data_IF_187047827315
#
_entry.id   IF_187047827315
#
_cell.length_a   1.000
_cell.length_b   1.000
_cell.length_c   1.000
_cell.angle_alpha   90.00
_cell.angle_beta   90.00
_cell.angle_gamma   90.00
#
_symmetry.space_group_name_H-M   'P 1'
#
loop_
_entity.id
_entity.type
_entity.pdbx_description
1 polymer ?
#
# COMPACT_ATOMS: atom_id res chain seq x y z
N UNK A 1 -5.61 33.22 -18.50
CA UNK A 1 -4.23 32.31 -19.08
C UNK A 1 -3.80 32.50 -18.30
N UNK A 2 -2.65 33.05 -17.89
CA UNK A 2 -1.91 33.70 -16.87
C UNK A 2 -1.90 32.97 -15.86
N UNK A 3 -3.20 33.47 -15.25
CA UNK A 3 -3.48 33.28 -14.07
C UNK A 3 -3.84 31.69 -13.44
N UNK A 4 -4.40 31.05 -14.67
CA UNK A 4 -4.08 29.54 -14.60
C UNK A 4 -3.37 28.67 -14.75
N UNK A 5 -2.01 29.61 -15.33
CA UNK A 5 -0.97 28.59 -15.47
C UNK A 5 -0.28 29.21 -14.49
N UNK A 6 -0.35 29.89 -13.74
CA UNK A 6 0.78 30.50 -12.29
C UNK A 6 0.03 29.33 -11.38
N UNK A 7 -1.61 28.92 -11.14
CA UNK A 7 -1.82 28.15 -10.26
C UNK A 7 -1.56 26.74 -10.74
N UNK A 8 -1.29 26.09 -11.95
CA UNK A 8 -0.69 24.33 -12.29
C UNK A 8 0.98 24.72 -11.81
N UNK A 9 1.55 25.47 -12.06
CA UNK A 9 3.03 25.92 -11.31
C UNK A 9 3.05 26.17 -9.60
N UNK A 10 2.20 26.40 -9.30
CA UNK A 10 2.05 26.26 -7.53
C UNK A 10 1.75 25.09 -7.38
N UNK A 11 0.27 24.16 -7.61
CA UNK A 11 0.46 22.97 -7.70
C UNK A 11 1.43 21.87 -7.66
N UNK A 12 1.70 22.02 -8.90
CA UNK A 12 3.41 21.31 -9.36
C UNK A 12 4.69 21.93 -8.07
N UNK A 13 4.63 22.64 -7.85
CA UNK A 13 5.94 23.31 -6.50
C UNK A 13 4.99 22.08 -5.34
N UNK A 14 4.06 22.09 -4.97
CA UNK A 14 3.39 21.53 -3.76
C UNK A 14 3.42 19.88 -3.66
N UNK A 15 3.21 19.42 -4.84
CA UNK A 15 3.48 17.72 -5.65
C UNK A 15 4.82 17.82 -5.99
N UNK A 16 6.18 18.69 -6.30
CA UNK A 16 7.25 18.15 -5.94
C UNK A 16 7.81 17.99 -4.81
N UNK A 17 7.55 19.36 -3.94
CA UNK A 17 8.14 19.12 -2.37
C UNK A 17 7.29 18.16 -1.88
N UNK A 18 6.28 17.51 -1.88
CA UNK A 18 5.74 16.11 -1.11
C UNK A 18 6.32 15.11 -1.56
N UNK A 19 6.67 15.08 -2.89
CA UNK A 19 7.61 13.56 -3.39
C UNK A 19 8.65 13.54 -3.12
N UNK A 20 9.55 14.93 -2.61
CA UNK A 20 10.75 15.18 -2.10
C UNK A 20 10.84 14.35 -0.72
N UNK A 21 9.65 15.00 -0.44
CA UNK A 21 9.59 14.36 1.27
C UNK A 21 9.16 13.08 1.44
N UNK A 22 8.27 12.15 0.80
CA UNK A 22 8.02 10.82 -0.07
C UNK A 22 9.59 10.01 0.11
N UNK A 23 10.63 10.63 -0.77
CA UNK A 23 11.92 9.87 -1.09
C UNK A 23 12.45 10.07 0.33
N UNK A 24 12.79 11.09 1.05
CA UNK A 24 13.57 11.66 2.14
C UNK A 24 12.98 10.44 3.90
N UNK A 25 11.68 9.88 3.40
CA UNK A 25 11.26 9.34 4.21
C UNK A 25 11.14 7.65 3.26
N UNK A 26 11.44 7.40 2.34
CA UNK A 26 11.91 6.11 1.85
C UNK A 26 10.19 5.43 1.79
N UNK A 27 9.32 6.56 1.25
CA UNK A 27 7.72 6.58 0.85
C UNK A 27 7.89 6.64 -0.70
N UNK A 28 7.12 5.88 -1.41
CA UNK A 28 7.30 6.17 -2.85
C UNK A 28 6.32 7.64 -3.19
N UNK A 29 7.29 8.66 -3.99
CA UNK A 29 7.27 9.94 -4.40
C UNK A 29 6.06 10.07 -5.33
N UNK A 30 4.63 10.68 -5.91
CA UNK A 30 4.05 10.97 -6.77
C UNK A 30 4.78 11.24 -8.09
N UNK A 31 4.44 11.12 -9.12
CA UNK A 31 4.29 11.01 -10.02
C UNK A 31 4.55 12.93 -10.84
N UNK A 32 5.47 13.70 -11.31
CA UNK A 32 5.29 14.85 -11.00
C UNK A 32 6.00 14.79 -12.43
N UNK A 33 6.78 14.31 -12.97
CA UNK A 33 7.25 14.47 -14.36
C UNK A 33 5.37 14.31 -15.57
N UNK A 34 4.82 13.85 -15.47
CA UNK A 34 3.55 14.23 -16.15
C UNK A 34 2.88 15.66 -15.90
N UNK A 35 2.76 15.57 -14.56
CA UNK A 35 2.30 16.97 -14.62
C UNK A 35 2.97 18.49 -15.12
N UNK A 36 4.46 17.83 -15.05
CA UNK A 36 5.08 18.48 -15.08
C UNK A 36 4.95 19.17 -17.14
N UNK A 37 4.96 18.14 -17.98
CA UNK A 37 4.96 17.93 -19.11
C UNK A 37 3.67 18.82 -19.46
N UNK A 38 2.23 18.37 -18.67
CA UNK A 38 1.06 18.76 -18.92
C UNK A 38 0.78 20.54 -18.86
N UNK A 39 1.81 20.83 -17.75
CA UNK A 39 2.04 22.45 -17.73
C UNK A 39 2.85 22.65 -18.96
N UNK A 40 3.77 22.58 -18.84
CA UNK A 40 4.69 22.65 -20.30
C UNK A 40 4.05 23.08 -21.85
N UNK A 41 3.03 21.65 -21.82
CA UNK A 41 2.38 21.64 -23.02
C UNK A 41 1.15 22.84 -23.22
N UNK A 42 0.95 23.33 -21.64
CA UNK A 42 -0.82 23.97 -22.01
C UNK A 42 0.29 25.81 -22.05
N UNK A 43 1.50 25.79 -21.65
CA UNK A 43 2.34 26.97 -21.80
C UNK A 43 2.17 27.24 -22.94
N UNK A 44 2.62 26.52 -24.00
CA UNK A 44 3.43 26.48 -24.76
C UNK A 44 2.01 26.61 -26.04
N UNK A 45 0.72 26.41 -25.73
CA UNK A 45 -0.33 25.97 -26.66
C UNK A 45 0.15 24.78 -27.85
N UNK A 46 0.98 24.07 -27.62
CA UNK A 46 1.35 22.90 -28.53
C UNK A 46 0.79 21.88 -28.65
N UNK A 47 -0.49 21.77 -28.38
CA UNK A 47 -1.61 20.42 -28.39
C UNK A 47 -3.08 21.37 -28.09
N UNK A 48 -4.10 21.13 -28.32
CA UNK A 48 -5.49 21.00 -27.78
C UNK A 48 -5.53 20.59 -26.60
N UNK A 49 -5.86 21.47 -25.49
CA UNK A 49 -6.43 21.29 -23.65
C UNK A 49 -6.93 22.13 -23.72
N UNK A 50 -8.19 21.44 -22.26
CA UNK A 50 -8.99 22.08 -21.37
C UNK A 50 -8.47 22.47 -20.30
N UNK A 51 -8.49 23.73 -19.66
CA UNK A 51 -8.14 24.74 -18.48
C UNK A 51 -9.35 25.19 -18.26
N UNK A 52 -9.74 24.83 -16.37
CA UNK A 52 -11.45 25.23 -15.99
C UNK A 52 -10.68 26.17 -14.61
N UNK A 53 -10.59 27.39 -15.08
CA UNK A 53 -10.49 28.24 -14.22
C UNK A 53 -11.34 29.43 -13.44
N UNK A 54 -11.67 29.02 -12.11
CA UNK A 54 -12.73 30.46 -11.70
C UNK A 54 -12.55 30.97 -10.67
N UNK A 55 -12.26 32.30 -10.47
CA UNK A 55 -11.98 32.76 -9.50
C UNK A 55 -12.94 32.22 -7.50
N UNK A 56 -14.18 31.89 -8.40
CA UNK A 56 -14.81 32.00 -6.87
C UNK A 56 -15.22 29.91 -6.85
N UNK A 57 -14.65 29.82 -7.53
CA UNK A 57 -14.29 28.03 -7.76
C UNK A 57 -15.16 27.19 -8.65
N UNK A 58 -14.46 26.12 -8.90
CA UNK A 58 -15.17 25.16 -9.83
C UNK A 58 -15.97 23.90 -9.21
N UNK A 59 -17.12 24.00 -9.69
CA UNK A 59 -17.91 22.33 -8.79
C UNK A 59 -18.22 21.64 -10.25
N UNK A 60 -18.51 20.53 -10.29
CA UNK A 60 -18.39 19.53 -11.03
C UNK A 60 -19.41 18.14 -9.81
N UNK A 61 -20.45 17.93 -10.75
CA UNK A 61 -21.57 17.12 -9.79
C UNK A 61 -21.94 16.66 -10.97
N UNK A 62 -22.96 15.76 -10.73
CA UNK A 62 -24.28 14.81 -11.65
C UNK A 62 -24.66 13.53 -10.83
N UNK A 63 -26.11 14.02 -10.94
CA UNK A 63 -27.44 13.23 -10.46
C UNK A 63 -26.92 11.64 -10.74
N UNK A 64 -25.75 11.17 -11.36
CA UNK A 64 -25.68 9.86 -11.52
C UNK A 64 -24.37 9.39 -11.56
N UNK A 65 -23.52 9.56 -12.03
CA UNK A 65 -21.93 9.07 -12.24
C UNK A 65 -21.32 10.70 -12.61
N UNK A 66 -19.89 10.50 -12.25
CA UNK A 66 -18.87 11.25 -12.36
C UNK A 66 -17.39 10.61 -12.41
N UNK A 67 -16.75 10.43 -13.63
CA UNK A 67 -15.50 9.79 -14.08
C UNK A 67 -14.44 10.61 -13.90
N UNK A 68 -13.37 10.07 -13.28
CA UNK A 68 -11.86 11.19 -14.04
C UNK A 68 -11.44 9.75 -14.15
N UNK A 69 -10.54 9.80 -15.33
CA UNK A 69 -9.85 8.75 -15.81
C UNK A 69 -8.65 9.67 -16.94
N UNK A 70 -7.34 8.40 -17.28
CA UNK A 70 -6.36 8.79 -18.20
C UNK A 70 -6.05 7.70 -18.44
N UNK A 71 -5.92 8.00 -20.03
CA UNK A 71 -5.87 6.24 -20.55
C UNK A 71 -4.24 6.09 -21.09
N UNK A 72 -3.27 6.93 -21.04
CA UNK A 72 -1.80 7.02 -20.82
C UNK A 72 -1.07 7.49 -19.86
N UNK A 73 -1.27 8.25 -19.01
CA UNK A 73 -0.70 9.13 -17.77
C UNK A 73 -1.25 9.31 -16.98
N UNK A 74 -0.64 9.78 -15.36
CA UNK A 74 -0.95 9.75 -14.18
C UNK A 74 -2.76 11.06 -14.16
N UNK A 75 -3.88 10.44 -13.75
CA UNK A 75 -4.62 11.42 -12.89
C UNK A 75 -3.61 12.38 -11.31
N UNK A 76 -3.52 13.97 -11.29
CA UNK A 76 -3.14 14.26 -10.24
C UNK A 76 -4.07 14.90 -9.53
N UNK A 77 -4.08 15.03 -7.99
CA UNK A 77 -5.29 16.02 -7.15
C UNK A 77 -4.41 16.59 -6.54
N UNK A 78 -4.08 17.88 -6.19
CA UNK A 78 -3.42 18.75 -5.63
C UNK A 78 -3.93 19.80 -4.78
N UNK A 79 -4.17 19.76 -3.33
CA UNK A 79 -4.45 20.44 -2.54
C UNK A 79 -3.47 21.63 -1.88
N UNK A 80 -3.67 23.14 -1.69
CA UNK A 80 -3.03 23.87 -0.76
C UNK A 80 -3.16 23.78 0.51
N UNK A 81 -4.52 23.30 0.89
CA UNK A 81 -4.77 22.59 2.00
C UNK A 81 -5.59 20.98 1.88
N UNK A 82 -6.88 21.54 2.19
CA UNK A 82 -7.25 19.63 2.25
C UNK A 82 -7.94 18.96 1.12
N UNK A 83 -7.93 17.69 1.41
CA UNK A 83 -8.34 17.24 0.35
C UNK A 83 -9.28 16.18 1.38
N UNK A 84 -10.98 16.17 1.06
CA UNK A 84 -11.60 15.48 1.44
C UNK A 84 -12.22 14.42 0.28
N UNK A 85 -11.78 12.88 1.11
CA UNK A 85 -12.93 12.14 0.09
C UNK A 85 -14.17 11.03 1.65
N UNK A 86 -15.35 11.56 0.92
CA UNK A 86 -16.54 10.28 1.51
C UNK A 86 -16.93 10.03 0.67
N UNK A 87 -17.58 8.54 1.20
CA UNK A 87 -18.34 7.88 0.40
C UNK A 87 -18.94 6.97 1.50
N UNK A 88 -20.71 7.23 1.00
CA UNK A 88 -21.50 6.53 1.83
C UNK A 88 -21.59 4.93 2.42
N UNK A 89 -21.50 4.28 1.54
CA UNK A 89 -21.24 2.87 0.75
C UNK A 89 -19.46 2.28 1.60
N UNK A 90 -18.77 2.23 0.08
CA UNK A 90 -17.42 1.57 -0.12
C UNK A 90 -16.72 2.98 -0.94
N UNK A 91 -15.24 2.91 0.01
CA UNK A 91 -14.22 3.44 -0.52
C UNK A 91 -13.11 2.71 -1.01
N UNK A 92 -12.79 2.43 -2.24
CA UNK A 92 -11.55 1.39 -2.66
C UNK A 92 -10.17 1.42 -3.43
N UNK A 93 -9.54 1.41 -2.74
CA UNK A 93 -7.81 1.61 -3.48
C UNK A 93 -7.17 0.39 -4.07
N UNK A 94 -7.35 0.56 -5.19
CA UNK A 94 -6.09 -0.28 -5.63
C UNK A 94 -5.22 -0.23 -6.60
N UNK A 95 -4.09 -0.63 -6.54
CA UNK A 95 -2.87 -0.40 -6.97
C UNK A 95 -2.18 -1.36 -8.19
N UNK A 96 -1.94 -1.39 -9.19
CA UNK A 96 -1.08 -2.69 -9.52
C UNK A 96 0.22 -3.13 -9.25
N UNK A 97 0.72 -2.00 -8.45
CA UNK A 97 2.40 -1.83 -8.33
C UNK A 97 2.31 -1.80 -6.84
N UNK A 98 1.94 -0.57 -6.17
CA UNK A 98 1.67 -0.26 -5.19
C UNK A 98 1.19 0.84 -4.67
N UNK A 99 1.08 1.18 -3.37
CA UNK A 99 0.34 2.30 -2.42
C UNK A 99 1.69 2.66 -1.52
N UNK A 100 1.78 3.91 -1.36
CA UNK A 100 2.35 4.74 -0.56
C UNK A 100 1.55 5.74 -0.10
N UNK A 101 1.62 5.52 1.56
CA UNK A 101 0.76 6.78 2.33
C UNK A 101 1.83 7.51 3.39
N UNK A 102 2.06 9.02 3.30
CA UNK A 102 3.15 9.57 3.69
C UNK A 102 2.05 10.92 4.94
N UNK A 103 2.58 11.16 5.85
CA UNK A 103 1.87 12.02 6.78
C UNK A 103 3.30 12.87 7.67
N UNK A 104 3.62 14.23 6.79
CA UNK A 104 4.56 14.85 7.77
C UNK A 104 4.39 14.97 8.93
N UNK A 105 3.70 15.39 9.92
CA UNK A 105 3.66 16.59 10.69
C UNK A 105 2.32 15.59 11.66
N UNK A 106 1.07 15.24 11.25
CA UNK A 106 0.05 14.84 12.45
C UNK A 106 -0.03 13.26 12.57
N UNK A 107 0.73 12.53 11.61
CA UNK A 107 0.44 11.26 11.78
C UNK A 107 -0.43 10.73 11.07
N UNK A 108 -1.01 9.45 11.24
CA UNK A 108 -1.95 8.18 10.73
C UNK A 108 -2.74 8.02 11.52
N UNK A 109 -3.79 7.80 11.10
CA UNK A 109 -5.16 7.00 12.12
C UNK A 109 -5.73 6.52 11.61
N UNK A 110 -5.97 4.87 11.66
CA UNK A 110 -7.07 4.17 10.86
C UNK A 110 -8.01 3.11 11.73
N UNK A 111 -9.18 3.79 11.76
CA UNK A 111 -10.20 3.08 12.40
C UNK A 111 -11.12 2.28 11.62
N UNK A 112 -11.53 1.33 12.61
CA UNK A 112 -12.86 0.72 12.47
C UNK A 112 -14.16 0.47 13.28
N UNK A 113 -14.76 1.41 13.47
CA UNK A 113 -15.79 1.42 14.41
C UNK A 113 -16.84 0.06 14.66
N UNK A 114 -16.72 -0.79 13.50
CA UNK A 114 -17.26 -2.20 14.03
C UNK A 114 -16.57 -2.92 12.82
N UNK A 115 -16.21 -4.34 12.84
CA UNK A 115 -15.75 -5.16 12.40
C UNK A 115 -14.21 -5.37 12.51
N UNK A 116 -12.93 -5.46 11.50
CA UNK A 116 -12.15 -5.96 12.11
C UNK A 116 -10.79 -5.19 11.35
N UNK A 117 -10.22 -4.82 11.51
CA UNK A 117 -9.16 -4.29 10.74
C UNK A 117 -8.11 -5.72 10.36
N UNK A 118 -7.81 -5.64 9.10
CA UNK A 118 -7.30 -6.62 8.51
C UNK A 118 -5.22 -5.73 8.13
N UNK A 119 -4.21 -6.33 8.22
CA UNK A 119 -3.27 -6.09 8.04
C UNK A 119 -2.24 -7.64 7.15
N UNK A 120 -2.33 -7.45 5.86
CA UNK A 120 -1.34 -8.81 5.35
C UNK A 120 -0.59 -8.50 4.34
N UNK A 121 0.67 -8.67 5.00
CA UNK A 121 1.32 -9.54 3.13
C UNK A 121 1.67 -10.64 3.58
N UNK A 122 0.77 -11.16 1.97
CA UNK A 122 0.70 -12.32 1.52
C UNK A 122 2.31 -12.89 1.53
N UNK A 123 3.45 -12.55 0.55
CA UNK A 123 4.32 -13.35 0.21
C UNK A 123 5.46 -12.54 0.52
N UNK A 124 5.78 -11.47 1.11
CA UNK A 124 6.91 -10.83 2.08
C UNK A 124 6.52 -10.65 3.47
N UNK A 125 7.36 -9.46 4.39
CA UNK A 125 7.42 -9.13 5.27
C UNK A 125 6.28 -8.44 5.38
N UNK A 126 5.96 -8.60 6.89
CA UNK A 126 4.92 -7.28 7.48
C UNK A 126 6.03 -7.00 8.75
N UNK A 127 6.10 -5.27 8.46
CA UNK A 127 7.14 -4.68 9.51
C UNK A 127 6.68 -3.17 10.21
N UNK A 128 6.78 -3.67 11.25
CA UNK A 128 6.26 -2.16 12.31
C UNK A 128 7.55 -1.82 12.81
N UNK A 129 8.02 -0.45 12.65
CA UNK A 129 8.63 -0.20 13.54
C UNK A 129 8.82 1.52 14.15
N UNK A 130 8.94 1.89 14.98
CA UNK A 130 8.62 3.15 15.79
C UNK A 130 10.08 3.54 16.97
N UNK A 131 10.27 4.89 17.11
CA UNK A 131 11.30 5.28 17.27
C UNK A 131 11.22 5.30 18.64
N UNK A 132 9.73 5.21 19.14
CA UNK A 132 9.32 5.47 20.40
C UNK A 132 8.77 4.11 20.89
N UNK A 133 7.49 4.28 21.51
CA UNK A 133 6.87 2.37 22.07
C UNK A 133 5.99 2.21 21.11
N UNK A 134 6.11 0.81 20.89
CA UNK A 134 4.93 0.15 20.31
C UNK A 134 4.07 -0.72 21.26
N UNK A 135 2.71 -0.22 21.32
CA UNK A 135 1.85 -0.87 22.44
C UNK A 135 0.77 -1.36 21.57
N UNK A 136 0.85 -2.67 22.31
CA UNK A 136 -0.42 -4.10 21.76
C UNK A 136 -1.39 -4.21 22.56
N UNK A 137 -2.41 -3.82 22.59
CA UNK A 137 -3.35 -4.20 23.48
C UNK A 137 -4.45 -4.84 23.16
N UNK A 138 -4.95 -5.67 24.15
CA UNK A 138 -6.58 -6.41 23.74
C UNK A 138 -7.36 -6.00 25.02
N UNK A 139 -8.54 -5.77 24.85
CA UNK A 139 -9.25 -4.87 26.02
C UNK A 139 -9.64 -6.47 26.75
N UNK A 140 -10.60 -6.79 25.95
CA UNK A 140 -11.63 -8.18 26.34
C UNK A 140 -11.12 -9.57 26.13
N UNK A 141 -9.94 -9.30 25.18
CA UNK A 141 -9.74 -10.59 24.38
C UNK A 141 -8.53 -11.24 24.89
N UNK A 142 -7.92 -11.93 24.03
CA UNK A 142 -6.17 -12.30 24.19
C UNK A 142 -5.24 -11.70 22.50
N UNK A 143 -4.06 -11.43 23.14
CA UNK A 143 -2.90 -11.46 22.37
C UNK A 143 -2.31 -12.69 21.43
N UNK A 144 -2.37 -13.01 20.58
CA UNK A 144 -1.69 -14.43 20.28
C UNK A 144 -0.93 -13.90 19.35
N UNK A 145 0.77 -14.37 19.34
CA UNK A 145 1.47 -14.49 18.46
C UNK A 145 2.21 -16.16 18.43
N UNK A 146 2.01 -16.22 16.94
CA UNK A 146 1.95 -17.30 16.57
C UNK A 146 3.19 -17.51 15.53
N UNK A 147 4.65 -18.07 15.55
CA UNK A 147 5.36 -18.31 14.67
C UNK A 147 5.93 -20.12 14.00
N UNK A 148 5.68 -20.23 13.12
CA UNK A 148 6.12 -21.63 12.27
C UNK A 148 6.99 -21.79 12.68
N UNK A 149 8.56 -21.15 12.82
CA UNK A 149 9.58 -21.72 13.30
C UNK A 149 10.30 -21.45 14.22
N UNK A 150 10.76 -19.76 14.39
CA UNK A 150 10.87 -19.07 15.85
C UNK A 150 10.37 -17.87 16.13
N UNK A 151 10.19 -18.02 17.36
CA UNK A 151 9.43 -16.53 18.34
C UNK A 151 11.09 -16.25 18.94
N UNK A 152 11.05 -15.06 18.76
CA UNK A 152 12.15 -14.32 19.74
C UNK A 152 11.66 -12.87 20.48
N UNK A 153 11.93 -13.01 21.72
CA UNK A 153 10.90 -11.39 22.15
C UNK A 153 13.22 -10.91 22.98
N UNK A 154 13.25 -9.82 22.76
CA UNK A 154 14.78 -9.41 22.86
C UNK A 154 14.50 -7.94 23.68
N UNK A 155 15.68 -7.79 24.84
CA UNK A 155 15.88 -6.46 25.26
C UNK A 155 17.06 -6.66 25.75
N UNK A 156 18.00 -5.82 25.13
CA UNK A 156 19.40 -5.26 25.52
C UNK A 156 20.49 -6.94 26.17
N UNK A 157 20.24 -7.52 25.42
CA UNK A 157 20.42 -8.60 25.15
C UNK A 157 20.06 -10.03 26.40
N UNK A 158 18.87 -9.71 26.86
CA UNK A 158 18.26 -10.41 27.59
C UNK A 158 16.99 -10.55 26.51
N UNK A 159 16.90 -11.88 26.82
CA UNK A 159 15.70 -13.15 25.34
C UNK A 159 15.03 -14.16 26.29
N UNK A 160 13.45 -14.11 25.37
CA UNK A 160 12.86 -15.49 25.52
C UNK A 160 12.85 -15.66 24.04
N UNK A 161 13.20 -17.20 24.15
CA UNK A 161 13.21 -17.72 22.58
C UNK A 161 12.40 -19.29 22.44
N UNK A 162 12.01 -19.10 21.60
CA UNK A 162 10.58 -20.48 21.53
C UNK A 162 11.19 -20.88 19.87
N UNK A 163 11.64 -21.97 20.09
CA UNK A 163 12.23 -23.22 18.51
C UNK A 163 12.14 -24.47 18.84
N UNK A 164 11.65 -25.11 17.79
CA UNK A 164 12.30 -26.58 17.95
C UNK A 164 11.46 -27.48 18.96
N UNK A 165 10.05 -26.76 19.43
CA UNK A 165 9.52 -27.03 20.69
C UNK A 165 10.26 -26.97 21.98
N UNK A 166 11.42 -26.03 22.27
CA UNK A 166 11.86 -25.62 23.21
C UNK A 166 11.57 -24.03 23.83
N UNK A 167 12.24 -23.49 25.07
CA UNK A 167 11.60 -22.30 25.68
C UNK A 167 12.82 -21.85 26.36
N UNK A 168 13.49 -21.25 25.53
CA UNK A 168 15.08 -20.48 26.06
C UNK A 168 14.79 -19.43 26.73
N UNK A 169 15.28 -19.09 27.63
CA UNK A 169 15.34 -17.75 28.84
C UNK A 169 16.92 -17.14 29.09
N UNK A 170 17.30 -16.39 28.53
CA UNK A 170 19.12 -16.10 28.74
C UNK A 170 18.78 -14.40 28.90
N UNK A 171 20.18 -14.44 29.37
CA UNK A 171 20.53 -13.00 30.14
C UNK A 171 21.84 -12.77 30.96
N UNK A 172 22.35 -11.58 30.29
CA UNK A 172 23.60 -11.20 30.88
C UNK A 172 23.36 -10.85 32.40
N UNK A 173 22.38 -10.45 32.88
CA UNK A 173 22.17 -10.20 33.99
C UNK A 173 21.56 -11.63 35.14
N UNK A 174 20.47 -11.15 35.76
CA UNK A 174 20.26 -12.18 36.62
C UNK A 174 18.59 -12.71 36.04
N UNK A 175 17.97 -13.75 36.18
CA UNK A 175 16.98 -14.73 36.11
C UNK A 175 15.78 -14.50 37.51
N UNK A 176 15.04 -13.20 37.81
CA UNK A 176 13.95 -13.29 38.86
C UNK A 176 12.85 -13.74 38.98
N UNK A 177 12.91 -14.72 39.71
CA UNK A 177 11.44 -15.55 39.10
C UNK A 177 10.23 -14.84 41.00
N UNK A 178 9.53 -14.13 40.82
CA UNK A 178 7.95 -14.44 41.49
C UNK A 178 7.06 -15.09 41.81
N UNK A 179 6.98 -15.59 42.41
CA UNK A 179 6.01 -15.93 42.48
C UNK A 179 5.43 -16.99 43.49
N UNK A 180 3.88 -17.42 43.63
CA UNK A 180 4.05 -17.34 45.34
C UNK A 180 4.57 -19.76 45.59
N UNK A 181 4.71 -20.03 43.52
CA UNK A 181 4.58 -21.63 43.84
C UNK A 181 5.24 -21.52 42.50
N UNK A 182 6.63 -22.74 42.35
CA UNK A 182 7.02 -23.00 40.91
C UNK A 182 7.51 -24.28 40.91
N UNK A 183 6.32 -25.02 39.93
CA UNK A 183 5.62 -26.16 39.72
C UNK A 183 6.58 -26.72 38.48
N UNK A 184 7.48 -27.98 38.58
CA UNK A 184 8.27 -28.74 37.18
C UNK A 184 7.16 -29.97 36.82
N UNK A 185 6.25 -29.76 36.10
CA UNK A 185 5.11 -30.86 35.38
C UNK A 185 5.78 -31.45 34.56
N UNK A 186 5.23 -32.86 33.89
CA UNK A 186 5.35 -33.60 32.97
C UNK A 186 5.63 -32.91 31.30
N UNK A 187 5.61 -33.25 30.19
CA UNK A 187 5.73 -32.91 28.95
C UNK A 187 4.08 -32.42 28.79
N UNK A 188 3.80 -31.27 28.14
CA UNK A 188 2.75 -30.53 27.32
C UNK A 188 3.23 -30.38 25.81
N UNK A 189 2.08 -30.04 25.14
CA UNK A 189 2.04 -29.78 23.86
C UNK A 189 0.87 -28.92 23.62
N UNK A 190 1.08 -28.14 22.45
CA UNK A 190 -0.32 -27.02 22.67
C UNK A 190 0.16 -26.12 21.24
N UNK A 191 -0.47 -27.39 19.88
CA UNK A 191 -0.93 -26.69 18.45
C UNK A 191 -1.39 -25.70 18.09
N UNK A 192 -1.31 -24.69 17.05
CA UNK A 192 -2.17 -23.86 16.70
C UNK A 192 -1.92 -23.95 15.19
N UNK A 193 -2.69 -24.13 14.43
CA UNK A 193 -2.25 -25.09 13.14
C UNK A 193 -2.29 -23.66 12.40
N UNK A 194 -1.25 -23.39 11.68
CA UNK A 194 -0.86 -22.11 10.90
C UNK A 194 -1.94 -21.86 10.03
N UNK A 195 -1.92 -20.32 9.65
CA UNK A 195 -3.11 -19.50 9.11
C UNK A 195 -2.47 -19.44 7.71
N UNK A 196 -3.10 -20.29 7.16
CA UNK A 196 -3.32 -20.17 5.53
C UNK A 196 -3.27 -18.61 4.85
N UNK A 197 -2.53 -17.71 4.08
CA UNK A 197 -2.76 -16.89 3.59
C UNK A 197 -3.43 -17.34 2.42
N UNK A 198 -4.25 -16.73 1.56
CA UNK A 198 -4.46 -16.12 0.31
C UNK A 198 -3.33 -15.92 -0.52
N UNK A 199 -2.80 -16.83 -1.68
CA UNK A 199 -2.05 -16.63 -2.25
C UNK A 199 -2.29 -15.92 -3.23
N UNK A 200 -1.17 -14.77 -3.58
CA UNK A 200 -1.53 -13.56 -4.96
C UNK A 200 -1.65 -14.15 -5.93
N UNK A 201 -2.49 -13.97 -7.07
CA UNK A 201 -2.53 -14.35 -8.36
C UNK A 201 -1.35 -13.53 -8.94
N UNK A 202 -0.21 -13.50 -9.04
CA UNK A 202 1.10 -13.41 -9.89
C UNK A 202 0.90 -14.56 -11.28
N UNK A 203 -0.21 -14.48 -12.11
CA UNK A 203 0.08 -15.22 -13.63
C UNK A 203 0.72 -13.94 -14.87
N UNK A 204 1.90 -13.94 -14.65
CA UNK A 204 2.39 -13.50 -16.11
C UNK A 204 2.38 -14.39 -17.44
N UNK A 205 1.46 -13.45 -18.44
CA UNK A 205 1.43 -14.12 -19.70
C UNK A 205 2.10 -13.80 -20.68
N UNK A 206 3.09 -14.29 -21.60
CA UNK A 206 3.95 -13.95 -22.78
C UNK A 206 3.18 -14.45 -24.03
N UNK A 207 2.52 -13.48 -24.77
CA UNK A 207 1.67 -13.92 -26.29
C UNK A 207 2.74 -14.20 -26.99
N UNK A 208 2.80 -15.12 -27.53
CA UNK A 208 3.32 -16.01 -29.09
C UNK A 208 2.44 -16.31 -30.10
N UNK A 209 3.45 -16.19 -31.05
CA UNK A 209 2.35 -16.75 -32.40
C UNK A 209 2.84 -18.30 -32.31
N UNK A 210 1.39 -18.82 -32.68
CA UNK A 210 1.55 -20.19 -32.25
C UNK A 210 2.11 -20.80 -33.44
N UNK A 211 2.51 -20.45 -34.45
CA UNK A 211 3.40 -21.22 -35.20
C UNK A 211 4.92 -21.20 -35.69
N UNK A 212 5.62 -19.69 -34.86
CA UNK A 212 6.78 -19.71 -35.28
C UNK A 212 7.57 -19.83 -33.44
N UNK A 213 6.67 -19.41 -32.77
CA UNK A 213 6.85 -19.40 -31.13
C UNK A 213 7.35 -18.11 -30.75
N UNK A 214 7.63 -17.21 -31.76
CA UNK A 214 7.89 -15.96 -31.31
C UNK A 214 7.13 -14.86 -30.86
N UNK A 215 7.98 -14.26 -30.13
CA UNK A 215 6.92 -12.76 -29.42
C UNK A 215 5.98 -12.19 -30.07
N UNK A 216 4.82 -11.92 -29.66
CA UNK A 216 4.31 -10.99 -30.53
C UNK A 216 3.83 -9.59 -29.60
N UNK A 217 4.84 -9.11 -29.95
CA UNK A 217 4.78 -6.88 -29.27
C UNK A 217 3.37 -6.80 -29.49
N UNK A 218 2.88 -5.93 -28.28
CA UNK A 218 1.23 -5.59 -28.48
C UNK A 218 0.50 -5.84 -28.90
N UNK A 219 0.49 -7.58 -28.73
CA UNK A 219 -0.87 -7.84 -29.29
C UNK A 219 -1.89 -7.85 -28.54
N UNK A 220 -3.15 -7.63 -29.03
CA UNK A 220 -4.46 -7.81 -28.15
C UNK A 220 -4.81 -9.24 -27.70
N UNK A 221 -4.88 -9.34 -26.42
CA UNK A 221 -5.22 -10.30 -25.75
C UNK A 221 -6.84 -10.71 -24.57
N UNK A 222 -7.16 -11.84 -24.95
CA UNK A 222 -8.77 -12.12 -24.34
C UNK A 222 -8.49 -13.09 -23.71
N UNK A 223 -8.13 -12.96 -22.17
CA UNK A 223 -7.92 -14.12 -21.10
C UNK A 223 -9.60 -14.55 -20.87
N UNK A 224 -9.80 -15.57 -20.09
CA UNK A 224 -10.83 -16.16 -19.68
C UNK A 224 -10.57 -16.94 -18.50
N UNK A 225 -10.99 -16.77 -17.42
CA UNK A 225 -10.78 -17.70 -16.64
C UNK A 225 -11.44 -18.53 -16.54
N UNK A 226 -11.92 -20.22 -15.64
CA UNK A 226 -12.11 -21.01 -15.36
C UNK A 226 -13.41 -20.36 -14.92
N UNK A 227 -13.65 -19.49 -14.04
CA UNK A 227 -14.97 -19.26 -13.42
C UNK A 227 -15.69 -18.19 -14.27
N UNK A 228 -15.25 -18.06 -15.57
CA UNK A 228 -16.42 -17.18 -16.29
C UNK A 228 -15.92 -15.36 -16.46
N UNK A 229 -14.73 -15.01 -15.68
CA UNK A 229 -14.21 -13.38 -16.09
C UNK A 229 -13.40 -13.32 -16.78
N UNK A 230 -13.32 -12.35 -17.29
CA UNK A 230 -13.04 -11.70 -18.42
C UNK A 230 -11.86 -10.92 -18.48
N UNK A 231 -11.23 -11.01 -19.54
CA UNK A 231 -9.75 -9.71 -18.77
C UNK A 231 -8.88 -9.33 -20.52
N UNK A 232 -9.39 -8.09 -21.07
CA UNK A 232 -8.85 -7.91 -22.05
C UNK A 232 -7.65 -6.48 -22.51
N UNK A 233 -6.88 -6.89 -22.93
CA UNK A 233 -5.95 -5.67 -22.59
C UNK A 233 -4.54 -5.82 -24.27
N UNK A 234 -3.34 -5.16 -23.93
CA UNK A 234 -2.71 -5.26 -25.38
C UNK A 234 -1.55 -6.01 -24.52
N UNK A 235 -0.62 -6.91 -24.77
CA UNK A 235 0.58 -6.79 -24.33
C UNK A 235 2.05 -5.84 -24.65
N UNK A 236 3.01 -5.95 -23.72
CA UNK A 236 4.24 -4.94 -23.60
C UNK A 236 4.77 -5.03 -25.49
N UNK A 237 5.97 -4.61 -25.08
CA UNK A 237 7.17 -4.41 -26.22
C UNK A 237 7.53 -5.90 -26.38
N UNK A 238 7.80 -6.21 -24.82
CA UNK A 238 8.22 -8.00 -24.57
C UNK A 238 7.23 -8.96 -24.67
N UNK A 239 5.90 -8.78 -24.97
CA UNK A 239 4.58 -9.77 -25.43
C UNK A 239 4.33 -9.75 -23.92
N UNK A 240 4.45 -8.80 -23.13
CA UNK A 240 3.44 -9.37 -21.88
C UNK A 240 2.42 -9.09 -21.52
#
# INVERSE_FOLDING_TARGET
MEEAIAQLENALGIAKSLASAAESAQALPSDTGNQQTLNDALKELAQPGIVLNAPQGVSISSPQAVRLSSGSASVGIVSQQNTDISALKRFTVAAGEAVSLLARKAGMKLFAAKGKIEIQAQDDALEATAKKDITVTSVEGRVEITAAEELVVNCAGAYIRLSGGNIELGCPGNILLKSANVQKMGKADFRVPPLELPKGFEERFTVKDQKTGEIVPFARYRITTEKGQVFEGRADADGK
#
